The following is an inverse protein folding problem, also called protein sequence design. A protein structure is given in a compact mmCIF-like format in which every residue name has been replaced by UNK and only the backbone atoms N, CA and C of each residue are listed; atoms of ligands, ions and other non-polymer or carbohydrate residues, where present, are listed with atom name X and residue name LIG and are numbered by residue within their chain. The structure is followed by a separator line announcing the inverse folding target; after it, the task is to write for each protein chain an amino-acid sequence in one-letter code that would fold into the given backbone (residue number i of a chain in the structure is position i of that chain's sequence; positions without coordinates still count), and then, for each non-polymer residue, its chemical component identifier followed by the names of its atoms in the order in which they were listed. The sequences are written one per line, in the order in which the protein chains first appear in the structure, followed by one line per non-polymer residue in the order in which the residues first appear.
data_IF_123550925901
#
_entry.id   IF_123550925901
#
_cell.length_a   1.000
_cell.length_b   1.000
_cell.length_c   1.000
_cell.angle_alpha   90.00
_cell.angle_beta   90.00
_cell.angle_gamma   90.00
#
_symmetry.space_group_name_H-M   'P 1'
#
loop_
_entity.id
_entity.type
_entity.pdbx_description
1 polymer ?
#
# COMPACT_ATOMS: atom_id res chain seq x y z
N UNK A 1 9.23 16.12 -26.13
CA UNK A 1 10.47 14.92 -25.49
C UNK A 1 10.00 14.91 -23.85
N UNK A 2 9.00 14.19 -23.72
CA UNK A 2 8.81 13.92 -22.36
C UNK A 2 9.87 13.68 -21.23
N UNK A 3 10.11 14.06 -20.62
CA UNK A 3 10.87 13.67 -19.84
C UNK A 3 10.77 12.24 -19.10
N UNK A 4 11.66 10.95 -19.28
CA UNK A 4 11.91 9.74 -18.47
C UNK A 4 11.89 10.27 -17.50
N UNK A 5 10.52 9.81 -16.38
CA UNK A 5 10.69 9.39 -14.46
C UNK A 5 11.72 8.88 -13.95
N UNK A 6 12.19 9.43 -13.53
CA UNK A 6 13.49 8.75 -12.51
C UNK A 6 12.87 7.33 -11.60
N UNK A 7 11.19 7.78 -11.40
CA UNK A 7 11.23 6.20 -10.91
C UNK A 7 10.10 5.73 -12.02
N UNK A 8 10.00 4.44 -12.89
CA UNK A 8 9.00 4.06 -13.66
C UNK A 8 7.58 3.89 -13.22
N UNK A 9 6.47 4.07 -13.46
CA UNK A 9 5.14 3.56 -13.04
C UNK A 9 5.14 2.20 -12.97
N UNK A 10 5.08 1.52 -12.14
CA UNK A 10 4.42 -0.06 -11.79
C UNK A 10 3.33 0.15 -11.23
N UNK A 11 2.83 0.72 -9.88
CA UNK A 11 1.99 0.16 -9.25
C UNK A 11 0.55 0.40 -9.79
N UNK A 12 -0.09 0.96 -10.87
CA UNK A 12 -1.35 0.51 -10.94
C UNK A 12 -1.60 -1.10 -11.81
N UNK A 13 -0.53 -1.01 -12.74
CA UNK A 13 -0.75 -2.21 -13.70
C UNK A 13 -0.06 -3.48 -12.73
N UNK A 14 0.44 -3.41 -12.19
CA UNK A 14 0.64 -4.51 -11.20
C UNK A 14 -0.09 -5.19 -10.30
N UNK A 15 -0.79 -4.16 -9.71
CA UNK A 15 -1.75 -3.88 -9.00
C UNK A 15 -2.90 -4.86 -9.54
N UNK A 16 -3.31 -4.58 -11.03
CA UNK A 16 -4.53 -4.74 -11.61
C UNK A 16 -4.49 -6.12 -12.27
N UNK A 17 -2.86 -6.83 -12.72
CA UNK A 17 -2.51 -8.04 -13.15
C UNK A 17 -3.06 -8.68 -11.32
N UNK A 18 -3.06 -8.72 -10.23
CA UNK A 18 -2.98 -9.22 -9.65
C UNK A 18 -4.52 -9.03 -8.98
N UNK A 19 -5.24 -8.30 -8.66
CA UNK A 19 -6.59 -8.24 -8.26
C UNK A 19 -7.93 -9.21 -9.01
N UNK A 20 -7.81 -9.54 -10.52
CA UNK A 20 -8.85 -10.59 -10.80
C UNK A 20 -8.62 -11.62 -10.31
N UNK A 21 -8.01 -12.21 -9.43
CA UNK A 21 -7.54 -13.45 -9.68
C UNK A 21 -7.55 -13.63 -8.03
N UNK A 22 -7.85 -12.86 -7.24
CA UNK A 22 -7.64 -12.95 -6.14
C UNK A 22 -9.11 -12.92 -5.04
N UNK A 23 -9.21 -13.93 -3.71
CA UNK A 23 -10.14 -13.10 -2.95
C UNK A 23 -9.89 -12.39 -2.08
N UNK A 24 -8.45 -11.43 -2.00
CA UNK A 24 -8.07 -10.95 -1.08
C UNK A 24 -9.23 -9.76 -0.47
N UNK A 25 -10.01 -9.27 -1.21
CA UNK A 25 -11.37 -8.53 -1.23
C UNK A 25 -12.15 -8.93 0.60
N UNK A 26 -12.15 -10.33 0.16
CA UNK A 26 -12.86 -11.05 1.15
C UNK A 26 -12.92 -11.50 2.13
N UNK A 27 -11.39 -11.18 2.65
CA UNK A 27 -11.47 -11.49 4.03
C UNK A 27 -9.99 -10.42 4.14
N UNK A 28 -10.49 -9.57 5.55
CA UNK A 28 -9.33 -8.02 5.73
C UNK A 28 -7.90 -9.16 6.35
N UNK A 29 -7.70 -9.93 6.31
CA UNK A 29 -6.66 -11.25 7.02
C UNK A 29 -5.96 -11.65 6.36
N UNK A 30 -6.32 -11.64 4.91
CA UNK A 30 -5.95 -12.20 3.60
C UNK A 30 -4.83 -11.72 3.50
N UNK A 31 -3.47 -11.64 2.85
CA UNK A 31 -2.48 -11.32 2.02
C UNK A 31 -2.10 -12.03 1.05
N UNK A 32 -1.72 -11.29 -0.32
CA UNK A 32 -1.29 -12.07 -1.18
C UNK A 32 0.19 -11.66 -1.86
N UNK A 33 1.00 -12.26 -1.61
CA UNK A 33 2.30 -12.19 -2.18
C UNK A 33 2.49 -10.87 -3.37
N UNK A 34 3.03 -10.05 -3.70
CA UNK A 34 2.81 -8.96 -4.39
C UNK A 34 3.89 -8.63 -4.90
N UNK A 35 5.02 -8.34 -4.61
CA UNK A 35 6.19 -8.00 -4.85
C UNK A 35 7.85 -9.32 -4.37
N UNK A 36 8.44 -10.07 -4.65
CA UNK A 36 9.65 -10.91 -4.85
C UNK A 36 10.54 -10.59 -5.41
N UNK A 37 11.40 -9.37 -5.03
CA UNK A 37 12.33 -8.67 -5.92
C UNK A 37 13.88 -9.03 -5.52
N UNK A 38 14.32 -10.04 -6.34
CA UNK A 38 15.59 -10.41 -5.98
C UNK A 38 16.81 -9.86 -6.63
N UNK A 39 16.75 -8.69 -7.18
CA UNK A 39 18.05 -8.13 -7.70
C UNK A 39 18.06 -7.61 -9.37
N UNK A 40 19.38 -6.69 -9.85
CA UNK A 40 19.13 -6.78 -10.79
C UNK A 40 19.33 -7.66 -11.66
N UNK A 41 18.59 -8.23 -13.02
CA UNK A 41 17.95 -10.07 -13.81
C UNK A 41 17.07 -10.39 -13.11
N UNK A 42 16.07 -10.36 -12.32
CA UNK A 42 14.96 -10.95 -11.84
C UNK A 42 14.36 -11.34 -12.68
N UNK A 43 14.06 -12.02 -13.97
CA UNK A 43 12.97 -12.15 -15.03
C UNK A 43 11.70 -12.25 -14.61
N UNK A 44 11.99 -12.52 -13.58
CA UNK A 44 9.90 -12.37 -12.96
C UNK A 44 9.23 -11.25 -12.77
N UNK A 45 10.69 -10.27 -12.65
CA UNK A 45 9.89 -8.34 -12.39
C UNK A 45 9.95 -7.88 -13.62
N UNK A 46 9.01 -7.13 -14.08
CA UNK A 46 8.69 -6.03 -15.29
C UNK A 46 9.83 -4.83 -14.96
N UNK A 47 9.42 -4.73 -13.87
CA UNK A 47 10.79 -3.30 -13.61
C UNK A 47 11.03 -3.20 -12.09
N UNK A 48 11.83 -2.83 -11.99
CA UNK A 48 12.49 -2.37 -10.22
C UNK A 48 11.59 -1.76 -9.68
N UNK A 49 11.10 -2.41 -8.31
CA UNK A 49 9.56 -1.95 -7.80
C UNK A 49 9.99 -0.80 -6.77
N UNK A 50 10.61 0.37 -7.41
CA UNK A 50 11.27 1.59 -6.74
C UNK A 50 9.83 2.59 -6.23
N UNK A 51 9.94 2.89 -5.26
CA UNK A 51 8.44 4.19 -4.72
C UNK A 51 9.95 4.85 -3.45
N UNK A 52 9.15 6.32 -3.73
CA UNK A 52 9.77 7.48 -2.84
C UNK A 52 8.69 7.85 -1.87
N UNK A 53 9.58 7.94 -0.83
CA UNK A 53 8.76 8.38 0.68
C UNK A 53 7.86 9.49 0.30
N UNK A 54 6.81 9.89 0.50
CA UNK A 54 5.75 11.19 0.09
C UNK A 54 5.86 11.86 1.46
N UNK A 55 5.48 10.76 2.95
CA UNK A 55 5.16 11.21 4.05
C UNK A 55 4.95 10.37 5.09
N UNK A 56 5.43 10.26 5.82
CA UNK A 56 4.99 9.38 7.57
C UNK A 56 3.54 9.67 7.77
N UNK A 57 2.67 8.86 7.81
CA UNK A 57 1.44 8.60 9.06
C UNK A 57 1.33 8.63 10.38
N UNK A 58 1.43 7.21 10.63
CA UNK A 58 1.91 7.27 11.95
C UNK A 58 2.80 5.78 12.19
N UNK A 59 3.19 5.80 13.77
CA UNK A 59 4.16 4.38 14.12
C UNK A 59 3.43 3.89 15.21
N UNK A 60 2.93 2.58 14.85
CA UNK A 60 2.37 1.86 15.73
C UNK A 60 2.46 1.57 16.81
N UNK A 61 1.97 1.35 18.01
CA UNK A 61 2.60 0.40 19.29
C UNK A 61 3.63 -0.65 18.91
N UNK A 62 3.11 -1.56 17.97
CA UNK A 62 3.72 -2.42 17.53
C UNK A 62 5.08 -2.72 16.80
N UNK A 63 5.54 -1.15 16.76
CA UNK A 63 6.68 -1.41 15.84
C UNK A 63 6.60 -1.05 14.46
N UNK A 64 5.13 -1.11 14.01
CA UNK A 64 5.38 -0.93 12.64
C UNK A 64 5.10 0.59 12.23
N UNK A 65 5.51 1.05 10.73
CA UNK A 65 5.53 2.38 10.55
C UNK A 65 4.53 2.16 9.34
N UNK A 66 3.35 3.32 9.09
CA UNK A 66 3.27 3.85 8.20
C UNK A 66 3.16 4.66 7.55
N UNK A 67 2.51 5.01 6.06
CA UNK A 67 3.68 6.00 4.95
C UNK A 67 3.10 6.09 3.75
N UNK A 68 2.56 7.41 3.06
CA UNK A 68 2.11 7.55 1.94
C UNK A 68 3.56 7.17 0.74
N UNK A 69 3.80 6.57 0.02
CA UNK A 69 4.56 6.14 -1.07
C UNK A 69 4.43 6.71 -2.70
N UNK A 70 4.77 6.79 -3.33
CA UNK A 70 4.48 6.92 -5.14
C UNK A 70 5.70 6.12 -5.94
N UNK A 71 5.39 5.84 -6.87
CA UNK A 71 5.43 5.64 -8.16
C UNK A 71 6.08 6.95 -8.63
N UNK A 72 5.54 7.38 -10.11
CA UNK A 72 6.34 8.55 -10.84
C UNK A 72 4.38 9.17 -11.03
N UNK A 73 3.49 7.85 -10.92
CA UNK A 73 1.93 8.63 -11.61
C UNK A 73 1.12 8.26 -10.12
N UNK A 74 0.81 7.46 -9.67
CA UNK A 74 0.32 7.29 -7.50
C UNK A 74 0.46 7.30 -6.82
N UNK A 75 0.21 7.62 -5.56
CA UNK A 75 0.50 7.49 -4.37
C UNK A 75 -0.19 6.05 -3.75
N UNK A 76 0.39 5.65 -3.14
CA UNK A 76 -0.49 4.18 -1.97
C UNK A 76 -0.12 4.74 -0.92
N UNK A 77 -0.72 3.64 -0.03
CA UNK A 77 -0.51 3.48 1.34
C UNK A 77 0.11 2.19 1.62
N UNK A 78 0.97 2.58 2.35
CA UNK A 78 1.83 1.68 2.42
C UNK A 78 2.13 1.52 4.14
N UNK A 79 2.57 0.02 4.47
CA UNK A 79 2.56 -0.49 6.33
C UNK A 79 4.33 -1.44 5.95
N UNK A 80 4.91 -0.53 6.38
CA UNK A 80 6.51 -1.44 6.94
C UNK A 80 6.09 -2.06 8.29
N UNK A 81 6.37 -3.59 7.65
CA UNK A 81 6.35 -4.72 8.88
C UNK A 81 7.63 -4.15 10.35
N UNK A 82 7.60 -4.23 11.24
CA UNK A 82 8.59 -4.46 12.15
C UNK A 82 9.71 -4.97 12.08
N UNK A 83 9.81 -6.26 11.43
CA UNK A 83 10.66 -6.84 10.65
C UNK A 83 11.47 -6.35 9.92
N UNK A 84 10.88 -5.80 8.94
CA UNK A 84 11.63 -5.08 7.74
C UNK A 84 12.10 -3.68 8.04
N UNK A 85 11.61 -3.15 8.61
CA UNK A 85 12.08 -2.06 9.42
C UNK A 85 13.58 -2.57 10.43
N UNK A 86 13.65 -3.85 11.06
CA UNK A 86 14.74 -3.78 12.24
C UNK A 86 15.74 -4.18 11.05
N UNK A 87 15.11 -5.45 9.88
CA UNK A 87 15.72 -5.63 8.74
C UNK A 87 17.14 -4.21 8.29
N UNK A 88 16.07 -3.22 7.74
CA UNK A 88 16.51 -2.16 7.24
C UNK A 88 17.27 -1.06 7.96
N UNK A 89 17.20 -0.92 9.46
CA UNK A 89 18.44 -0.45 10.06
C UNK A 89 19.41 -1.29 10.77
N UNK A 90 19.47 -2.79 10.78
CA UNK A 90 20.36 -3.45 10.96
C UNK A 90 21.43 -3.57 9.88
N UNK A 91 21.41 -3.23 8.75
CA UNK A 91 21.79 -3.48 7.07
C UNK A 91 22.40 -2.17 6.51
N UNK A 92 21.67 -1.02 7.37
CA UNK A 92 22.08 0.39 6.61
C UNK A 92 22.93 1.27 8.28
N UNK A 93 22.55 1.10 9.13
CA UNK A 93 22.94 1.51 10.39
C UNK A 93 22.07 2.90 10.48
N UNK A 94 20.82 3.15 10.04
CA UNK A 94 20.05 4.24 9.69
C UNK A 94 18.40 4.34 10.20
N UNK A 95 17.86 5.04 10.85
CA UNK A 95 16.60 4.45 11.01
C UNK A 95 15.52 5.47 10.10
N UNK A 96 14.47 4.65 9.73
CA UNK A 96 13.35 5.95 9.32
C UNK A 96 12.97 6.58 10.15
N UNK A 97 13.46 7.57 9.39
CA UNK A 97 13.10 9.17 10.45
C UNK A 97 12.38 10.19 9.55
N UNK A 98 11.93 11.16 9.98
CA UNK A 98 11.86 12.41 8.89
C UNK A 98 12.86 12.81 7.90
N UNK A 99 14.22 12.31 7.98
CA UNK A 99 15.27 12.67 7.14
C UNK A 99 14.89 11.45 5.98
N UNK A 100 14.40 10.33 5.76
CA UNK A 100 13.79 9.63 4.82
C UNK A 100 13.10 9.93 4.21
N UNK A 101 12.21 10.81 4.20
CA UNK A 101 11.36 11.65 3.24
C UNK A 101 11.74 11.70 1.65
N UNK A 102 11.07 11.25 1.21
CA UNK A 102 11.59 11.93 -0.51
C UNK A 102 12.85 11.13 -0.53
N UNK A 103 13.38 10.03 -0.02
CA UNK A 103 14.33 8.64 -0.78
C UNK A 103 13.10 7.97 -1.38
N UNK A 104 14.23 7.06 -1.77
CA UNK A 104 13.78 6.54 -3.00
C UNK A 104 14.05 4.77 -2.55
N UNK A 105 13.18 4.58 -2.65
CA UNK A 105 13.01 3.30 -1.88
C UNK A 105 12.85 2.24 -2.77
N UNK A 106 13.93 0.65 -2.79
CA UNK A 106 13.66 -0.35 -3.16
C UNK A 106 13.01 -1.35 -3.15
N UNK A 107 11.79 -1.94 -2.80
CA UNK A 107 10.50 -2.80 -2.40
C UNK A 107 11.07 -4.41 -2.97
N UNK A 108 11.71 -4.57 -1.56
CA UNK A 108 12.30 -6.50 -2.08
C UNK A 108 11.18 -7.83 -1.81
N UNK A 109 10.10 -7.04 -0.49
CA UNK A 109 8.98 -7.94 -0.40
C UNK A 109 8.02 -7.19 -0.09
N UNK A 110 6.94 -7.41 -0.74
CA UNK A 110 5.42 -7.43 -0.03
C UNK A 110 4.45 -7.55 -0.66
N UNK A 111 3.36 -7.41 0.33
CA UNK A 111 2.06 -8.41 0.43
C UNK A 111 0.90 -6.89 -0.37
N UNK A 112 0.12 -7.41 -1.11
CA UNK A 112 -1.23 -6.59 -1.35
C UNK A 112 -1.98 -7.27 0.19
N UNK A 113 -2.53 -6.38 1.04
CA UNK A 113 -3.77 -6.52 1.54
C UNK A 113 -4.80 -5.60 1.75
N UNK A 114 -6.03 -5.75 1.82
CA UNK A 114 -7.01 -5.27 2.40
C UNK A 114 -7.41 -5.14 3.46
N UNK A 115 -7.52 -3.78 3.74
CA UNK A 115 -8.00 -3.22 5.30
C UNK A 115 -9.21 -2.70 5.16
N UNK A 116 -9.94 -2.90 6.05
CA UNK A 116 -11.77 -1.93 6.41
C UNK A 116 -11.03 -0.38 6.59
N UNK A 117 -12.25 0.61 6.23
CA UNK A 117 -12.14 2.23 7.04
C UNK A 117 -11.69 2.03 8.49
N UNK A 118 -12.39 1.15 9.13
CA UNK A 118 -11.98 1.60 10.76
C UNK A 118 -10.08 0.95 10.69
N UNK A 119 -10.16 0.33 10.35
CA UNK A 119 -8.81 -0.51 10.18
C UNK A 119 -7.39 0.92 9.82
N UNK A 120 -8.18 1.51 8.51
CA UNK A 120 -7.12 2.56 7.96
C UNK A 120 -6.85 3.33 8.71
N UNK A 121 -8.22 3.90 9.65
CA UNK A 121 -8.24 5.37 10.52
C UNK A 121 -7.39 4.68 11.45
N UNK A 122 -7.33 3.70 12.02
CA UNK A 122 -6.09 2.99 13.27
C UNK A 122 -4.96 3.14 12.75
N UNK A 123 -4.53 2.65 11.65
CA UNK A 123 -3.38 2.34 11.45
C UNK A 123 -2.80 3.85 11.05
N UNK A 124 -3.37 4.28 10.11
CA UNK A 124 -2.99 5.25 9.06
C UNK A 124 -3.40 7.03 9.51
N UNK A 125 -4.46 6.66 10.68
CA UNK A 125 -4.86 8.33 11.01
C UNK A 125 -6.00 8.73 9.58
N UNK A 126 -5.76 10.39 9.75
CA UNK A 126 -6.23 11.26 8.64
C UNK A 126 -5.05 11.40 7.80
N UNK A 127 -5.56 11.09 6.45
CA UNK A 127 -4.11 11.27 4.99
C UNK A 127 -5.20 12.12 4.40
N UNK A 128 -4.37 13.08 4.26
CA UNK A 128 -4.88 14.35 3.17
C UNK A 128 -4.67 13.87 1.87
N UNK A 129 -5.57 14.05 1.40
CA UNK A 129 -5.99 14.11 -0.21
C UNK A 129 -6.98 12.38 -0.17
N UNK A 130 -6.95 12.12 0.47
CA UNK A 130 -7.53 10.19 0.35
C UNK A 130 -8.83 10.34 0.18
N UNK A 131 -9.52 9.80 -1.00
CA UNK A 131 -10.95 9.65 -1.47
C UNK A 131 -11.26 8.69 -1.55
N UNK A 132 -12.35 7.95 -1.07
CA UNK A 132 -12.39 6.03 -0.64
C UNK A 132 -13.95 6.56 -1.31
N UNK A 133 -14.75 6.15 -2.81
CA UNK A 133 -15.73 6.13 -3.34
C UNK A 133 -16.52 5.07 -2.66
N UNK A 134 -15.59 3.88 -2.51
CA UNK A 134 -16.42 2.47 -1.79
C UNK A 134 -16.21 2.49 -0.09
N UNK A 135 -17.30 2.95 0.47
CA UNK A 135 -16.85 2.65 1.79
C UNK A 135 -16.95 1.91 2.31
N UNK A 136 -15.59 0.39 1.89
CA UNK A 136 -15.88 -0.56 2.20
C UNK A 136 -14.09 -0.78 3.02
N UNK A 137 -13.19 -0.35 1.90
CA UNK A 137 -12.24 -0.33 2.43
C UNK A 137 -11.09 0.07 1.20
N UNK A 138 -9.39 -0.74 1.53
CA UNK A 138 -8.61 -0.30 0.66
C UNK A 138 -8.12 -1.12 0.74
N UNK A 139 -6.90 -1.48 -0.57
CA UNK A 139 -5.55 -2.36 -0.51
C UNK A 139 -4.41 -1.50 -0.02
N UNK A 140 -3.62 -1.81 0.85
CA UNK A 140 -2.39 -1.25 1.09
C UNK A 140 -1.24 -2.24 0.72
N UNK A 141 0.11 -1.51 0.64
CA UNK A 141 0.89 -2.12 0.35
C UNK A 141 1.68 -2.52 1.70
N UNK A 142 1.86 -4.16 2.03
CA UNK A 142 2.35 -4.39 3.00
C UNK A 142 4.49 -4.46 3.05
N UNK A 143 4.94 -4.16 3.21
CA UNK A 143 6.00 -4.10 3.02
C UNK A 143 6.86 -4.85 3.94
N UNK A 144 7.68 -6.15 3.71
CA UNK A 144 8.30 -7.36 4.22
C UNK A 144 9.88 -6.88 4.37
N UNK A 145 10.44 -6.92 3.09
CA UNK A 145 11.66 -6.43 2.80
C UNK A 145 11.64 -4.87 2.24
N UNK A 146 12.75 -3.83 2.17
CA UNK A 146 12.80 -3.13 1.96
C UNK A 146 14.55 -2.48 1.69
N UNK A 147 15.01 -2.04 0.89
CA UNK A 147 16.15 -1.27 0.53
C UNK A 147 16.20 0.25 0.24
N UNK A 148 17.36 0.60 0.41
CA UNK A 148 17.33 2.37 -0.35
C UNK A 148 18.35 2.29 -1.33
N UNK A 149 17.78 2.92 -2.49
CA UNK A 149 18.54 2.30 -4.05
C UNK A 149 19.79 3.23 -3.68
N UNK A 150 20.26 4.52 -2.90
CA UNK A 150 21.22 5.48 -3.24
C UNK A 150 21.22 5.94 -1.56
N UNK A 151 22.52 5.97 -0.65
CA UNK A 151 23.47 6.44 0.10
C UNK A 151 22.99 7.83 0.16
N UNK A 152 22.86 8.35 -0.67
CA UNK A 152 23.51 9.47 -1.15
C UNK A 152 22.00 10.29 -1.92
N UNK A 153 21.11 10.40 -1.93
CA UNK A 153 19.93 10.61 -2.85
C UNK A 153 19.43 12.42 -2.73
N UNK A 154 20.17 12.96 -3.92
CA UNK A 154 19.34 14.02 -4.38
C UNK A 154 17.88 14.25 -3.67
N UNK A 155 17.72 14.93 -2.77
CA UNK A 155 16.46 15.02 -2.19
C UNK A 155 15.55 16.12 -3.02
N UNK A 156 15.32 15.81 -4.34
CA UNK A 156 14.74 17.22 -5.28
C UNK A 156 13.10 16.65 -5.24
N UNK A 157 12.46 17.03 -4.35
CA UNK A 157 11.15 16.83 -4.49
C UNK A 157 10.23 17.65 -6.21
N UNK A 158 10.06 16.66 -6.76
CA UNK A 158 9.34 17.40 -7.61
C UNK A 158 8.31 18.04 -7.31
N UNK A 159 7.49 19.00 -7.91
CA UNK A 159 6.90 20.27 -7.72
C UNK A 159 5.60 19.29 -7.53
N UNK A 160 5.63 18.00 -7.93
CA UNK A 160 4.03 17.94 -8.22
C UNK A 160 4.17 16.61 -7.51
N UNK A 161 4.95 16.46 -6.75
CA UNK A 161 4.79 14.58 -6.04
C UNK A 161 3.67 14.36 -4.92
N UNK A 162 3.68 15.87 -4.11
CA UNK A 162 1.83 16.13 -3.68
C UNK A 162 0.71 15.87 -3.96
N UNK A 163 0.71 15.96 -5.27
CA UNK A 163 -0.25 16.69 -6.27
C UNK A 163 -0.93 15.06 -7.35
N UNK A 164 -0.03 14.46 -7.05
CA UNK A 164 -0.08 13.11 -7.58
C UNK A 164 -1.05 12.35 -7.01
N UNK A 165 -2.50 11.85 -7.76
CA UNK A 165 -3.82 10.70 -7.25
C UNK A 165 -3.23 10.11 -6.59
N UNK A 166 -4.00 9.53 -5.55
CA UNK A 166 -4.35 7.63 -5.54
C UNK A 166 -4.58 7.00 -6.10
N UNK A 167 -3.96 5.51 -6.32
CA UNK A 167 -4.62 4.69 -7.24
C UNK A 167 -5.95 4.28 -6.93
N UNK A 168 -6.48 4.66 -5.55
CA UNK A 168 -7.61 4.40 -5.52
C UNK A 168 -8.90 5.49 -5.97
N UNK A 169 -8.22 6.34 -6.57
CA UNK A 169 -8.93 7.01 -7.21
C UNK A 169 -9.01 6.74 -8.87
N UNK A 170 -7.97 5.88 -9.21
CA UNK A 170 -8.20 5.81 -10.66
C UNK A 170 -9.15 5.41 -10.86
N UNK A 171 -10.05 5.79 -12.60
CA UNK A 171 -11.12 4.52 -13.14
C UNK A 171 -10.95 3.49 -13.51
N UNK A 172 -9.73 2.49 -13.57
CA UNK A 172 -9.37 1.69 -13.96
C UNK A 172 -9.29 0.50 -12.72
N UNK A 173 -8.53 1.46 -11.30
CA UNK A 173 -8.58 0.34 -10.33
C UNK A 173 -10.19 0.83 -10.16
N UNK A 174 -10.86 1.81 -10.02
CA UNK A 174 -12.61 1.68 -9.36
C UNK A 174 -13.09 0.20 -10.25
N UNK A 175 -12.61 0.48 -11.87
CA UNK A 175 -13.55 -0.52 -12.53
C UNK A 175 -13.18 -1.84 -12.31
N UNK A 176 -12.26 -2.24 -11.52
CA UNK A 176 -11.69 -3.74 -11.41
C UNK A 176 -12.14 -4.04 -10.11
N UNK A 177 -13.03 -3.20 -9.25
CA UNK A 177 -13.59 -3.22 -7.74
C UNK A 177 -14.87 -3.64 -8.60
N UNK A 178 -15.64 -2.93 -9.06
CA UNK A 178 -17.42 -2.76 -9.85
C UNK A 178 -17.31 -4.21 -10.28
N UNK A 179 -16.06 -4.59 -11.46
CA UNK A 179 -16.87 -5.74 -11.69
C UNK A 179 -16.74 -7.22 -11.10
N UNK A 180 -16.51 -7.24 -9.14
CA UNK A 180 -16.09 -8.29 -8.42
C UNK A 180 -17.27 -8.45 -7.66
N UNK A 181 -17.71 -10.08 -7.77
CA UNK A 181 -19.01 -10.43 -7.50
C UNK A 181 -19.35 -10.19 -6.12
N UNK A 182 -20.50 -9.49 -5.74
CA UNK A 182 -21.63 -9.76 -4.64
C UNK A 182 -20.95 -8.91 -3.17
N UNK A 183 -20.93 -7.76 -3.39
CA UNK A 183 -20.31 -6.85 -2.33
C UNK A 183 -21.49 -7.09 -0.88
N UNK A 184 -22.63 -7.82 -1.58
CA UNK A 184 -23.26 -8.17 0.21
C UNK A 184 -22.85 -9.22 0.49
N UNK A 185 -22.11 -10.21 0.59
CA UNK A 185 -21.08 -11.06 1.23
C UNK A 185 -19.94 -10.57 1.81
N UNK A 186 -19.66 -9.86 0.85
CA UNK A 186 -18.42 -8.78 1.73
C UNK A 186 -18.75 -7.90 2.99
N UNK A 187 -19.93 -7.21 2.90
CA UNK A 187 -20.74 -6.45 3.58
C UNK A 187 -21.50 -7.43 4.98
N UNK A 188 -21.46 -8.56 4.94
CA UNK A 188 -22.27 -9.67 5.61
C UNK A 188 -20.71 -10.32 6.82
N UNK A 189 -19.17 -10.58 5.67
CA UNK A 189 -18.14 -10.53 6.56
C UNK A 189 -17.70 -9.81 7.24
N UNK A 190 -17.90 -8.38 6.60
CA UNK A 190 -18.02 -6.90 7.57
C UNK A 190 -18.48 -6.82 8.44
N UNK A 191 -19.82 -7.42 8.54
CA UNK A 191 -20.26 -7.12 9.92
C UNK A 191 -20.26 -8.37 10.97
N UNK A 192 -19.59 -9.50 10.43
CA UNK A 192 -19.36 -10.72 11.48
C UNK A 192 -18.23 -10.30 11.99
N UNK A 193 -17.00 -9.73 11.17
CA UNK A 193 -15.81 -9.48 11.84
C UNK A 193 -15.84 -7.97 12.58
N UNK A 194 -17.01 -7.15 12.55
CA UNK A 194 -17.38 -5.93 13.22
C UNK A 194 -17.94 -6.34 14.39
N UNK A 195 -18.60 -7.14 15.07
CA UNK A 195 -18.92 -7.81 16.36
C UNK A 195 -20.41 -7.54 16.06
N UNK A 196 -20.66 -7.13 15.05
CA UNK A 196 -22.42 -6.27 14.89
C UNK A 196 -23.10 -7.73 14.88
N UNK A 197 -23.08 -8.23 15.63
CA UNK A 197 -24.84 -9.33 15.86
C UNK A 197 -25.08 -8.71 16.64
N UNK A 198 -26.13 -8.38 15.99
CA UNK A 198 -27.59 -7.96 16.66
C UNK A 198 -28.24 -9.71 16.84
N UNK A 199 -28.00 -9.88 17.79
CA UNK A 199 -28.92 -10.84 18.33
C UNK A 199 -30.06 -10.82 17.59
N UNK A 200 -31.04 -11.43 16.43
CA UNK A 200 -32.34 -11.65 16.49
C UNK A 200 -32.72 -12.59 17.07
N UNK A 201 -33.01 -12.29 18.48
CA UNK A 201 -33.83 -13.25 20.03
C UNK A 201 -35.31 -12.62 19.09
N UNK A 202 -35.91 -13.84 18.05
CA UNK A 202 -37.21 -14.09 17.58
C UNK A 202 -38.23 -14.14 18.82
N UNK A 203 -38.52 -13.34 19.52
CA UNK A 203 -39.99 -13.67 20.27
C UNK A 203 -40.57 -14.95 19.60
N UNK A 204 -41.16 -15.62 20.08
CA UNK A 204 -42.36 -16.57 20.42
C UNK A 204 -43.41 -16.18 21.25
#
# INVERSE_FOLDING_TARGET
MHPIPLIPPWLLESILDVIPNTSIYTNSLAKKRFVDYRGEGDVNVKATPLLRILSFCKATKDGRLTAVLHDSYHKILVLFTKESLVKYENIHMERFTFMSVLSIMIIKGAHLRFITIPQLRELFGEVAGLRLENGLGILILEVTDVDSMLKQQIRVAAKDDAALPFIYSDPEYIECFREKPDMSDLKAQMRYLTGDMVSDEEDV
#
